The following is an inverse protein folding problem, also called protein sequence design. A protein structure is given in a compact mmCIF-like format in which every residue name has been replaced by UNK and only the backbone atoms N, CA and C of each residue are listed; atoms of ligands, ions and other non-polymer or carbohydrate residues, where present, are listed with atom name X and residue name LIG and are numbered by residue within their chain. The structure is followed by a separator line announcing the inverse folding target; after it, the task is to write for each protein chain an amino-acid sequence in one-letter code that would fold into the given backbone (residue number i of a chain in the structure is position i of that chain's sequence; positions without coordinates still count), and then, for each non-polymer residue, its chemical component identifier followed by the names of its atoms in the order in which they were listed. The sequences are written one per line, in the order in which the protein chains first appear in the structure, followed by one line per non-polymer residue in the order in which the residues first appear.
data_IF_983318624356
#
_entry.id   IF_983318624356
#
_cell.length_a   1.000
_cell.length_b   1.000
_cell.length_c   1.000
_cell.angle_alpha   90.00
_cell.angle_beta   90.00
_cell.angle_gamma   90.00
#
_symmetry.space_group_name_H-M   'P 1'
#
loop_
_entity.id
_entity.type
_entity.pdbx_description
1 polymer ?
#
# COMPACT_ATOMS: atom_id res chain seq x y z
N UNK A 1 -0.93 2.43 24.98
CA UNK A 1 -1.47 1.94 24.89
C UNK A 1 -1.27 2.10 23.85
N UNK A 2 -1.11 2.59 24.01
CA UNK A 2 -1.35 2.99 22.88
C UNK A 2 -1.91 3.28 22.86
N UNK A 3 -2.41 3.53 22.75
CA UNK A 3 -2.56 3.08 22.16
C UNK A 3 -3.31 3.79 20.92
N UNK A 4 -2.97 3.69 21.07
CA UNK A 4 -3.51 4.23 20.39
C UNK A 4 -3.97 4.15 19.84
N UNK A 5 -4.11 3.93 19.61
CA UNK A 5 -4.29 3.73 19.07
C UNK A 5 -4.72 3.68 18.46
N UNK A 6 -5.67 3.97 18.22
CA UNK A 6 -6.03 4.17 17.97
C UNK A 6 -6.61 4.71 17.12
N UNK A 7 -6.21 4.99 16.89
CA UNK A 7 -6.97 5.67 16.26
C UNK A 7 -6.81 4.84 14.77
N UNK A 8 -6.60 4.51 14.44
CA UNK A 8 -6.32 3.49 13.92
C UNK A 8 -6.90 3.21 13.29
N UNK A 9 -7.56 2.96 13.71
CA UNK A 9 -8.74 2.16 13.53
C UNK A 9 -8.87 1.91 12.58
N UNK A 10 -9.42 3.35 12.09
CA UNK A 10 -10.16 4.32 11.55
C UNK A 10 -9.60 3.47 9.95
N UNK A 11 -10.42 2.40 10.02
CA UNK A 11 -10.74 2.40 8.55
C UNK A 11 -9.84 3.18 7.44
N UNK A 12 -10.40 3.95 7.22
CA UNK A 12 -9.94 4.58 6.56
C UNK A 12 -9.94 6.39 6.12
N UNK A 13 -8.05 6.74 6.67
CA UNK A 13 -8.07 7.94 7.31
C UNK A 13 -8.16 8.70 5.98
N UNK A 14 -8.28 10.12 6.80
CA UNK A 14 -8.15 11.26 5.44
C UNK A 14 -7.52 11.42 4.75
N UNK A 15 -6.10 10.75 4.65
CA UNK A 15 -5.41 10.69 3.71
C UNK A 15 -5.48 9.62 2.68
N UNK A 16 -7.15 9.14 2.93
CA UNK A 16 -6.98 8.12 1.71
C UNK A 16 -6.58 6.57 2.18
N UNK A 17 -6.47 5.89 3.26
CA UNK A 17 -6.07 4.74 3.56
C UNK A 17 -6.90 3.50 2.90
N UNK A 18 -7.62 3.67 2.14
CA UNK A 18 -8.34 2.54 1.53
C UNK A 18 -9.25 3.54 -0.32
N UNK A 19 -9.01 2.55 -1.06
CA UNK A 19 -9.80 2.36 -2.54
C UNK A 19 -10.52 1.67 -2.50
N UNK A 20 -11.19 1.44 -2.57
CA UNK A 20 -13.07 0.95 -3.13
C UNK A 20 -13.69 1.34 -4.14
N UNK A 21 -14.62 0.33 -4.47
CA UNK A 21 -15.52 1.00 -5.76
C UNK A 21 -16.81 2.10 -5.07
N UNK A 22 -16.84 2.94 -5.38
CA UNK A 22 -18.41 4.29 -5.13
C UNK A 22 -19.49 3.27 -4.73
N UNK A 23 -20.14 3.88 -3.93
CA UNK A 23 -21.82 3.21 -3.49
C UNK A 23 -21.35 2.03 -3.22
N UNK A 24 -20.66 1.12 -2.63
CA UNK A 24 -20.77 0.27 -2.21
C UNK A 24 -19.35 -0.23 -0.65
N UNK A 25 -20.61 -0.28 0.39
CA UNK A 25 -19.80 -0.31 1.58
C UNK A 25 -18.43 -1.38 1.73
N UNK A 26 -17.76 -0.81 2.45
CA UNK A 26 -16.09 -1.50 2.61
C UNK A 26 -16.87 -3.21 2.90
N UNK A 27 -17.55 -3.05 4.34
CA UNK A 27 -17.65 -4.36 4.40
C UNK A 27 -18.36 -5.85 4.10
N UNK A 28 -18.70 -4.81 2.77
CA UNK A 28 -19.73 -6.09 1.68
C UNK A 28 -18.27 -5.86 0.69
N UNK A 29 -17.05 -6.20 0.80
CA UNK A 29 -15.65 -6.11 0.21
C UNK A 29 -14.82 -7.04 0.34
N UNK A 30 -14.33 -8.20 -0.47
CA UNK A 30 -13.50 -8.38 0.15
C UNK A 30 -12.18 -7.60 0.28
N UNK A 31 -11.05 -7.38 0.86
CA UNK A 31 -10.13 -7.17 1.27
C UNK A 31 -8.95 -7.39 0.56
N UNK A 32 -7.58 -6.21 0.06
CA UNK A 32 -6.21 -6.63 -0.24
C UNK A 32 -5.47 -5.92 0.36
N UNK A 33 -4.55 -6.06 1.04
CA UNK A 33 -3.42 -5.39 1.80
C UNK A 33 -2.64 -4.86 1.17
N UNK A 34 -2.11 -4.29 0.65
CA UNK A 34 -0.69 -3.09 0.30
C UNK A 34 0.20 -3.07 1.21
N UNK A 35 1.13 -3.87 1.12
CA UNK A 35 2.60 -3.70 1.88
C UNK A 35 3.25 -2.28 2.29
N UNK A 36 4.06 -1.81 3.01
CA UNK A 36 4.49 -0.91 2.87
C UNK A 36 6.15 -0.74 1.91
N UNK A 37 6.25 -1.87 1.95
CA UNK A 37 7.26 -1.59 0.91
C UNK A 37 6.90 -1.75 -0.68
N UNK A 38 5.52 -2.42 -0.90
CA UNK A 38 4.94 -2.59 -2.25
C UNK A 38 4.14 -1.31 -2.23
N UNK A 39 3.94 -0.47 -1.58
CA UNK A 39 3.22 1.40 -1.59
C UNK A 39 4.61 1.85 -2.27
N UNK A 40 5.64 1.78 -1.29
CA UNK A 40 7.10 2.75 -1.62
C UNK A 40 7.33 2.20 -3.44
N UNK A 41 7.16 0.92 -3.59
CA UNK A 41 7.34 0.06 -4.99
C UNK A 41 7.17 1.16 -5.74
N UNK A 42 5.92 1.26 -5.76
CA UNK A 42 4.75 2.13 -6.65
C UNK A 42 4.74 3.21 -7.18
N UNK A 43 5.37 4.14 -5.71
CA UNK A 43 5.65 5.08 -5.91
C UNK A 43 6.69 5.27 -6.90
N UNK A 44 7.91 4.74 -6.49
CA UNK A 44 9.44 4.87 -7.03
C UNK A 44 8.99 4.79 -8.68
N UNK A 45 8.62 3.57 -8.90
CA UNK A 45 8.27 2.87 -10.10
C UNK A 45 7.51 3.59 -10.76
N UNK A 46 6.40 3.95 -10.38
CA UNK A 46 5.05 4.28 -11.43
C UNK A 46 4.66 5.80 -10.92
N UNK A 47 4.63 6.23 -9.93
CA UNK A 47 4.86 7.78 -9.78
C UNK A 47 5.88 8.39 -10.17
N UNK A 48 7.14 7.99 -10.14
CA UNK A 48 8.52 8.99 -10.33
C UNK A 48 8.70 8.52 -11.60
N UNK A 49 8.40 7.02 -11.27
CA UNK A 49 9.31 6.65 -13.24
C UNK A 49 10.16 6.33 -12.93
N UNK A 50 11.22 6.36 -11.93
CA UNK A 50 12.39 5.53 -12.06
C UNK A 50 12.68 4.56 -12.43
N UNK A 51 13.84 4.24 -13.25
CA UNK A 51 14.27 2.47 -13.90
C UNK A 51 14.04 2.28 -12.19
N UNK A 52 13.86 0.47 -12.92
CA UNK A 52 14.46 -0.76 -12.16
C UNK A 52 15.57 -0.43 -10.66
N UNK A 53 16.33 -0.04 -11.61
CA UNK A 53 17.67 -0.57 -10.78
C UNK A 53 17.80 1.06 -9.62
N UNK A 54 17.46 2.08 -10.19
CA UNK A 54 17.52 3.34 -9.61
C UNK A 54 16.24 3.31 -8.30
N UNK A 55 15.25 2.45 -8.81
CA UNK A 55 14.28 2.34 -7.50
C UNK A 55 14.82 1.32 -6.59
N UNK A 56 15.15 0.55 -6.69
CA UNK A 56 15.92 -0.69 -6.27
C UNK A 56 16.79 -0.44 -5.03
N UNK A 57 18.10 0.74 -5.99
CA UNK A 57 19.00 1.70 -4.75
C UNK A 57 17.68 2.28 -3.44
N UNK A 58 17.13 3.12 -4.27
CA UNK A 58 16.38 3.89 -3.57
C UNK A 58 16.05 2.98 -2.30
N UNK A 59 15.49 1.65 -2.21
CA UNK A 59 14.84 0.55 -1.50
C UNK A 59 15.61 0.25 -0.98
N UNK A 60 16.57 0.39 -1.12
CA UNK A 60 17.75 -0.66 -0.84
C UNK A 60 18.03 -1.75 -1.16
N UNK A 61 17.37 -2.56 -1.59
CA UNK A 61 17.37 -3.90 -2.26
C UNK A 61 18.18 -4.20 -3.44
N UNK A 62 18.03 -5.36 -3.77
CA UNK A 62 18.40 -5.95 -5.30
C UNK A 62 17.57 -5.29 -6.15
N UNK A 63 17.99 -5.48 -7.57
CA UNK A 63 17.15 -5.50 -8.47
C UNK A 63 16.33 -6.53 -8.20
N UNK A 64 16.25 -7.32 -8.20
CA UNK A 64 15.46 -8.78 -8.64
C UNK A 64 14.35 -8.66 -7.51
N UNK A 65 14.82 -7.98 -6.20
CA UNK A 65 14.03 -8.17 -4.81
C UNK A 65 13.12 -7.12 -5.71
N UNK A 66 13.29 -6.30 -6.03
CA UNK A 66 12.23 -5.02 -6.50
C UNK A 66 11.20 -5.32 -7.47
N UNK A 67 11.84 -6.12 -8.47
CA UNK A 67 10.95 -6.72 -9.36
C UNK A 67 9.78 -7.37 -8.82
N UNK A 68 10.36 -8.30 -7.65
CA UNK A 68 9.80 -9.12 -7.02
C UNK A 68 8.11 -8.54 -6.18
N UNK A 69 8.85 -7.04 -5.57
CA UNK A 69 7.88 -6.52 -4.77
C UNK A 69 7.16 -5.39 -5.97
N UNK A 70 7.62 -4.92 -6.88
CA UNK A 70 6.60 -4.37 -7.76
C UNK A 70 5.51 -4.95 -8.49
N UNK A 71 5.99 -6.45 -8.85
CA UNK A 71 5.27 -6.96 -9.67
C UNK A 71 4.01 -7.55 -8.51
N UNK A 72 4.43 -7.97 -7.70
CA UNK A 72 3.16 -8.24 -6.14
C UNK A 72 2.22 -6.59 -6.02
N UNK A 73 2.45 -5.83 -5.86
CA UNK A 73 2.27 -4.87 -5.81
C UNK A 73 1.11 -4.03 -7.19
N UNK A 74 1.70 -4.37 -8.26
CA UNK A 74 1.17 -4.32 -9.57
C UNK A 74 -0.12 -5.03 -9.47
N UNK A 75 0.23 -6.22 -8.96
CA UNK A 75 -0.74 -7.33 -9.17
C UNK A 75 -2.10 -7.01 -8.23
N UNK A 76 -1.98 -6.80 -7.01
CA UNK A 76 -2.84 -6.24 -6.19
C UNK A 76 -3.71 -5.12 -6.43
N UNK A 77 -3.00 -4.05 -7.41
CA UNK A 77 -3.73 -3.01 -7.87
C UNK A 77 -4.99 -3.52 -8.73
N UNK A 78 -4.16 -4.28 -9.69
CA UNK A 78 -5.35 -4.56 -10.86
C UNK A 78 -6.03 -5.86 -10.58
N UNK A 79 -6.09 -6.18 -9.36
CA UNK A 79 -7.11 -7.20 -8.84
C UNK A 79 -8.60 -6.50 -8.29
N UNK A 80 -7.66 -5.31 -7.67
CA UNK A 80 -9.04 -4.67 -6.71
C UNK A 80 -9.99 -3.62 -7.89
N UNK A 81 -8.88 -3.25 -9.11
CA UNK A 81 -9.93 -2.43 -10.08
C UNK A 81 -10.67 -3.60 -11.03
N UNK A 82 -9.79 -4.49 -10.94
CA UNK A 82 -10.85 -5.67 -12.13
C UNK A 82 -12.26 -6.50 -11.72
N UNK A 83 -11.60 -6.82 -10.47
CA UNK A 83 -12.85 -7.34 -9.09
C UNK A 83 -13.74 -6.67 -8.24
N UNK A 84 -13.08 -5.35 -8.05
CA UNK A 84 -13.69 -4.55 -7.12
C UNK A 84 -13.84 -4.71 -5.30
N UNK A 85 -12.25 -4.99 -5.42
CA UNK A 85 -12.00 -4.95 -3.74
C UNK A 85 -11.60 -4.25 -3.42
N UNK A 86 -11.72 -3.87 -2.11
CA UNK A 86 -11.34 -2.86 -1.42
C UNK A 86 -9.29 -2.96 -1.46
N UNK A 87 -8.78 -2.25 -1.50
CA UNK A 87 -7.08 -1.54 -1.65
C UNK A 87 -6.80 -1.31 0.06
N UNK A 88 -6.23 -1.41 0.77
CA UNK A 88 -6.01 -1.29 1.79
C UNK A 88 -4.74 -0.60 2.19
N UNK A 89 -4.35 0.72 2.53
CA UNK A 89 -3.02 0.70 2.20
C UNK A 89 -2.48 1.18 3.82
N UNK A 90 -0.72 0.80 4.08
CA UNK A 90 -0.58 1.15 5.42
C UNK A 90 -0.84 1.89 5.90
N UNK A 91 -0.55 1.76 7.48
CA UNK A 91 -0.64 2.68 8.14
C UNK A 91 0.55 3.62 8.66
N UNK A 92 0.51 4.98 7.64
CA UNK A 92 1.50 5.55 8.45
C UNK A 92 1.82 5.80 9.76
N UNK A 93 1.12 6.00 10.34
CA UNK A 93 0.82 6.75 11.55
C UNK A 93 1.48 5.76 12.62
N UNK A 94 0.95 4.03 12.36
CA UNK A 94 1.51 3.51 12.99
C UNK A 94 3.29 2.95 12.53
N UNK A 95 3.66 3.49 11.45
CA UNK A 95 4.99 3.52 11.42
C UNK A 95 5.65 4.20 12.31
N UNK A 96 5.19 5.70 12.31
CA UNK A 96 5.74 6.60 13.00
C UNK A 96 5.94 5.51 14.39
N UNK A 97 4.80 5.26 14.60
CA UNK A 97 4.80 4.55 16.17
C UNK A 97 5.93 3.84 16.47
N UNK A 98 6.20 3.19 15.56
CA UNK A 98 7.25 1.70 15.49
C UNK A 98 8.45 2.30 15.92
N UNK A 99 8.62 3.38 15.06
CA UNK A 99 10.07 4.09 15.30
C UNK A 99 10.38 4.69 16.59
N UNK A 100 9.11 5.36 16.89
CA UNK A 100 9.33 5.80 18.47
C UNK A 100 9.54 4.99 19.52
#
# INVERSE_FOLDING_TARGET
MPRPKKPRTIGCLPKASCFKPNGIPAHNLPRIALEVDELEALRLADVLQLYQLEAAQSMGVSRQTFGNIIKRARNKVALCLVEGKVLTLPNQSQDKEKEA
#
